data_IF_665514193209
#
_entry.id   IF_665514193209
#
_cell.length_a   1.000
_cell.length_b   1.000
_cell.length_c   1.000
_cell.angle_alpha   90.00
_cell.angle_beta   90.00
_cell.angle_gamma   90.00
#
_symmetry.space_group_name_H-M   'P 1'
#
loop_
_entity.id
_entity.type
_entity.pdbx_description
1 polymer ?
2 polymer ?
3 polymer ?
4 non-polymer ?
5 water ?
#
# COMPACT_ATOMS: atom_id res chain seq x y z
N UNK A 2 12.51 9.79 14.56
CA UNK A 2 12.14 9.67 13.18
C UNK A 2 10.93 10.53 12.87
N UNK A 3 10.68 10.70 11.58
CA UNK A 3 9.49 11.40 11.13
C UNK A 3 8.31 10.43 11.13
N UNK A 4 7.10 11.00 11.18
CA UNK A 4 5.88 10.22 11.09
C UNK A 4 4.96 10.94 10.13
N UNK A 5 4.09 10.16 9.48
CA UNK A 5 3.16 10.70 8.52
C UNK A 5 1.74 10.26 8.82
N UNK A 6 0.79 11.13 8.49
CA UNK A 6 -0.62 10.77 8.38
C UNK A 6 -1.06 10.99 6.94
N UNK A 7 -1.63 9.97 6.34
CA UNK A 7 -1.97 10.05 4.92
C UNK A 7 -3.35 9.46 4.71
N UNK A 8 -4.11 10.11 3.84
CA UNK A 8 -5.37 9.58 3.38
C UNK A 8 -5.26 9.28 1.88
N UNK A 9 -5.76 8.12 1.50
CA UNK A 9 -5.80 7.68 0.11
C UNK A 9 -7.23 7.48 -0.33
N UNK A 10 -7.62 8.10 -1.45
CA UNK A 10 -8.99 8.03 -1.95
C UNK A 10 -8.99 7.52 -3.38
N UNK A 11 -9.90 6.59 -3.67
CA UNK A 11 -10.10 6.11 -5.03
C UNK A 11 -11.59 6.18 -5.34
N UNK A 12 -11.95 6.83 -6.44
CA UNK A 12 -13.33 6.71 -6.93
C UNK A 12 -13.33 6.30 -8.38
N UNK A 13 -14.23 5.37 -8.70
CA UNK A 13 -14.27 4.72 -10.02
C UNK A 13 -15.68 4.84 -10.56
N UNK A 14 -15.83 5.47 -11.71
CA UNK A 14 -17.19 5.63 -12.23
C UNK A 14 -17.76 4.30 -12.73
N UNK A 15 -19.08 4.22 -12.73
CA UNK A 15 -19.85 3.03 -13.09
C UNK A 15 -20.80 3.43 -14.21
N UNK A 16 -20.34 3.44 -15.45
CA UNK A 16 -21.14 4.03 -16.53
C UNK A 16 -22.44 3.28 -16.81
N UNK A 17 -22.55 2.00 -16.47
CA UNK A 17 -23.78 1.28 -16.76
C UNK A 17 -24.92 1.64 -15.82
N UNK A 18 -24.61 1.85 -14.56
CA UNK A 18 -25.65 2.19 -13.58
C UNK A 18 -25.05 2.71 -12.30
N UNK A 19 -25.61 3.82 -11.81
CA UNK A 19 -25.31 4.25 -10.47
C UNK A 19 -24.12 5.17 -10.35
N UNK A 20 -23.78 5.45 -9.12
CA UNK A 20 -22.74 6.41 -8.80
C UNK A 20 -21.40 5.72 -8.58
N UNK A 21 -20.32 6.47 -8.51
CA UNK A 21 -19.01 5.84 -8.45
C UNK A 21 -18.82 5.03 -7.19
N UNK A 22 -17.99 4.01 -7.30
CA UNK A 22 -17.47 3.29 -6.15
C UNK A 22 -16.39 4.15 -5.49
N UNK A 23 -16.49 4.36 -4.18
CA UNK A 23 -15.56 5.24 -3.47
C UNK A 23 -14.97 4.51 -2.28
N UNK A 24 -13.65 4.49 -2.23
CA UNK A 24 -12.92 3.86 -1.13
C UNK A 24 -11.92 4.87 -0.57
N UNK A 25 -11.95 5.07 0.75
CA UNK A 25 -11.01 5.93 1.45
C UNK A 25 -10.32 5.10 2.53
N UNK A 26 -9.01 5.27 2.64
CA UNK A 26 -8.23 4.63 3.69
C UNK A 26 -7.30 5.67 4.31
N UNK A 27 -7.18 5.62 5.63
CA UNK A 27 -6.26 6.49 6.35
C UNK A 27 -5.15 5.68 6.97
N UNK A 28 -3.94 6.22 6.93
CA UNK A 28 -2.74 5.61 7.48
C UNK A 28 -2.02 6.55 8.42
N UNK A 29 -1.41 5.99 9.47
CA UNK A 29 -0.32 6.62 10.19
C UNK A 29 0.92 5.79 9.90
N UNK A 30 1.89 6.39 9.22
CA UNK A 30 3.04 5.65 8.72
C UNK A 30 2.53 4.47 7.87
N UNK A 31 2.93 3.24 8.18
CA UNK A 31 2.49 2.09 7.42
C UNK A 31 1.33 1.35 8.07
N UNK A 32 0.60 1.99 8.97
CA UNK A 32 -0.52 1.38 9.68
C UNK A 32 -1.84 1.97 9.20
N UNK A 33 -2.69 1.15 8.62
CA UNK A 33 -4.04 1.59 8.32
C UNK A 33 -4.83 1.73 9.61
N UNK A 34 -5.58 2.83 9.74
CA UNK A 34 -6.36 3.03 10.94
C UNK A 34 -7.84 3.35 10.71
N UNK A 35 -8.23 3.78 9.52
CA UNK A 35 -9.65 3.95 9.21
C UNK A 35 -9.89 3.58 7.76
N UNK A 36 -11.16 3.31 7.46
CA UNK A 36 -11.56 3.08 6.09
C UNK A 36 -13.01 3.44 5.90
N UNK A 37 -13.34 3.75 4.64
CA UNK A 37 -14.71 3.91 4.19
C UNK A 37 -14.84 3.26 2.84
N UNK A 38 -15.87 2.44 2.65
CA UNK A 38 -16.11 1.79 1.35
C UNK A 38 -17.57 1.99 1.03
N UNK A 39 -17.85 2.72 -0.06
CA UNK A 39 -19.25 3.00 -0.39
C UNK A 39 -20.05 1.73 -0.66
N UNK A 40 -19.39 0.63 -0.97
CA UNK A 40 -20.07 -0.65 -1.17
C UNK A 40 -20.38 -1.38 0.13
N UNK A 41 -19.81 -0.99 1.26
CA UNK A 41 -20.11 -1.65 2.52
C UNK A 41 -21.48 -1.20 3.05
N UNK A 42 -22.04 -2.00 3.98
CA UNK A 42 -23.39 -1.75 4.48
C UNK A 42 -23.45 -0.58 5.47
N UNK A 43 -22.41 -0.37 6.27
CA UNK A 43 -22.51 0.58 7.39
C UNK A 43 -22.69 2.01 6.91
N UNK A 44 -22.06 2.36 5.79
CA UNK A 44 -21.98 3.74 5.32
C UNK A 44 -21.36 4.65 6.37
N UNK A 45 -20.41 4.11 7.12
CA UNK A 45 -19.69 4.81 8.17
C UNK A 45 -18.19 4.71 7.92
N UNK A 46 -17.45 5.73 8.33
CA UNK A 46 -16.03 5.54 8.55
C UNK A 46 -15.87 4.47 9.62
N UNK A 47 -14.97 3.51 9.40
CA UNK A 47 -14.80 2.41 10.33
C UNK A 47 -13.37 2.32 10.85
N UNK A 48 -13.20 1.89 12.09
CA UNK A 48 -11.85 1.74 12.65
C UNK A 48 -11.14 0.49 12.11
N UNK A 49 -9.83 0.62 11.96
CA UNK A 49 -8.99 -0.51 11.56
C UNK A 49 -7.74 -0.65 12.44
N UNK A 50 -7.62 0.12 13.50
CA UNK A 50 -6.54 -0.03 14.48
C UNK A 50 -7.13 0.16 15.87
N UNK A 51 -6.61 -0.55 16.86
CA UNK A 51 -7.27 -0.47 18.17
C UNK A 51 -7.24 0.92 18.78
N UNK A 52 -6.20 1.68 18.52
CA UNK A 52 -6.03 2.95 19.21
C UNK A 52 -6.97 4.03 18.71
N UNK A 53 -7.48 3.94 17.48
CA UNK A 53 -8.47 4.90 17.03
C UNK A 53 -9.82 4.63 17.70
N UNK A 54 -10.02 3.42 18.24
CA UNK A 54 -11.26 3.21 19.00
C UNK A 54 -11.27 3.94 20.33
N UNK A 55 -10.18 4.59 20.71
CA UNK A 55 -10.19 5.47 21.87
C UNK A 55 -11.01 6.72 21.61
N UNK A 56 -11.29 7.05 20.34
CA UNK A 56 -12.11 8.20 20.02
C UNK A 56 -13.58 7.87 20.23
N UNK A 57 -14.31 8.85 20.70
CA UNK A 57 -15.70 8.66 21.03
C UNK A 57 -16.64 8.84 19.83
N UNK A 58 -17.95 8.75 20.11
CA UNK A 58 -18.91 8.75 19.00
C UNK A 58 -18.85 9.98 18.12
N UNK A 59 -18.43 11.13 18.68
CA UNK A 59 -18.33 12.37 17.92
C UNK A 59 -17.34 12.25 16.78
N UNK A 60 -16.26 11.50 17.00
CA UNK A 60 -15.28 11.29 15.94
C UNK A 60 -15.88 10.51 14.76
N UNK A 61 -16.56 9.40 15.04
CA UNK A 61 -17.09 8.59 13.94
C UNK A 61 -18.18 9.34 13.19
N UNK A 62 -18.98 10.14 13.91
CA UNK A 62 -19.97 10.95 13.20
C UNK A 62 -19.30 11.99 12.32
N UNK A 63 -18.26 12.65 12.84
CA UNK A 63 -17.67 13.74 12.10
C UNK A 63 -16.91 13.24 10.90
N UNK A 64 -16.16 12.13 11.07
CA UNK A 64 -15.38 11.58 9.96
C UNK A 64 -16.29 10.95 8.91
N UNK A 65 -17.42 10.37 9.32
CA UNK A 65 -18.38 9.87 8.34
C UNK A 65 -18.97 11.01 7.52
N UNK A 66 -19.37 12.10 8.17
CA UNK A 66 -19.89 13.24 7.43
C UNK A 66 -18.84 13.75 6.44
N UNK A 67 -17.61 13.94 6.90
CA UNK A 67 -16.58 14.46 6.02
C UNK A 67 -16.25 13.47 4.90
N UNK A 68 -16.23 12.17 5.20
CA UNK A 68 -15.79 11.24 4.16
C UNK A 68 -16.87 11.12 3.09
N UNK A 69 -18.15 11.21 3.47
CA UNK A 69 -19.21 11.28 2.48
C UNK A 69 -19.11 12.56 1.64
N UNK A 70 -18.74 13.68 2.25
CA UNK A 70 -18.53 14.92 1.49
C UNK A 70 -17.36 14.77 0.52
N UNK A 71 -16.29 14.12 0.97
CA UNK A 71 -15.18 13.79 0.07
C UNK A 71 -15.68 12.94 -1.10
N UNK A 72 -16.53 11.95 -0.83
CA UNK A 72 -17.02 11.10 -1.93
C UNK A 72 -17.76 11.94 -2.96
N UNK A 73 -18.59 12.88 -2.53
CA UNK A 73 -19.33 13.69 -3.50
C UNK A 73 -18.39 14.58 -4.32
N UNK A 74 -17.32 15.10 -3.70
CA UNK A 74 -16.37 15.90 -4.47
C UNK A 74 -15.73 15.07 -5.57
N UNK A 75 -15.35 13.82 -5.24
CA UNK A 75 -14.77 12.95 -6.26
C UNK A 75 -15.79 12.61 -7.34
N UNK A 76 -17.06 12.38 -6.96
CA UNK A 76 -18.08 12.09 -7.96
C UNK A 76 -18.23 13.25 -8.94
N UNK A 77 -18.32 14.48 -8.44
CA UNK A 77 -18.47 15.61 -9.34
C UNK A 77 -17.21 15.79 -10.16
N UNK A 78 -16.04 15.53 -9.57
CA UNK A 78 -14.80 15.69 -10.33
C UNK A 78 -14.73 14.72 -11.51
N UNK A 79 -15.16 13.46 -11.32
CA UNK A 79 -15.21 12.55 -12.46
C UNK A 79 -16.02 13.12 -13.61
N UNK A 80 -17.14 13.78 -13.30
CA UNK A 80 -17.91 14.42 -14.36
C UNK A 80 -17.17 15.56 -15.02
N UNK A 81 -16.51 16.40 -14.21
CA UNK A 81 -15.72 17.51 -14.75
C UNK A 81 -14.64 17.00 -15.69
N UNK A 82 -13.89 15.99 -15.23
CA UNK A 82 -12.77 15.48 -16.00
C UNK A 82 -13.21 14.81 -17.29
N UNK A 83 -14.33 14.09 -17.27
CA UNK A 83 -14.85 13.53 -18.52
C UNK A 83 -15.05 14.63 -19.55
N UNK A 84 -15.55 15.78 -19.10
CA UNK A 84 -15.69 16.92 -19.99
C UNK A 84 -14.35 17.48 -20.42
N UNK A 85 -13.42 17.66 -19.47
CA UNK A 85 -12.14 18.26 -19.85
C UNK A 85 -11.42 17.42 -20.89
N UNK A 86 -11.56 16.11 -20.82
CA UNK A 86 -10.83 15.21 -21.72
C UNK A 86 -11.68 14.74 -22.89
N UNK A 87 -12.88 15.31 -23.04
CA UNK A 87 -13.77 15.05 -24.18
C UNK A 87 -14.05 13.55 -24.31
N UNK A 88 -14.39 12.93 -23.17
CA UNK A 88 -14.65 11.50 -23.12
C UNK A 88 -16.14 11.22 -23.06
N UNK A 89 -16.51 10.06 -23.57
CA UNK A 89 -17.91 9.68 -23.62
C UNK A 89 -18.39 9.22 -22.24
N UNK A 90 -19.70 9.08 -22.12
CA UNK A 90 -20.34 8.59 -20.90
C UNK A 90 -20.19 7.09 -20.74
N UNK A 91 -19.73 6.38 -21.76
CA UNK A 91 -19.75 4.92 -21.74
C UNK A 91 -18.57 4.29 -21.01
N UNK A 92 -17.48 5.01 -20.81
CA UNK A 92 -16.29 4.43 -20.22
C UNK A 92 -16.24 4.62 -18.71
N UNK A 93 -15.55 3.71 -18.03
CA UNK A 93 -15.26 3.86 -16.60
C UNK A 93 -13.94 4.59 -16.45
N UNK A 94 -13.91 5.55 -15.53
CA UNK A 94 -12.71 6.32 -15.23
C UNK A 94 -12.49 6.41 -13.73
N UNK A 95 -11.28 6.82 -13.37
CA UNK A 95 -10.79 6.77 -11.99
C UNK A 95 -10.19 8.10 -11.57
N UNK A 96 -10.55 8.57 -10.38
CA UNK A 96 -9.74 9.58 -9.71
C UNK A 96 -9.09 8.96 -8.46
N UNK A 97 -7.86 9.39 -8.21
CA UNK A 97 -7.11 9.02 -7.03
C UNK A 97 -6.53 10.29 -6.43
N UNK A 98 -6.54 10.36 -5.10
CA UNK A 98 -6.09 11.51 -4.35
C UNK A 98 -5.35 11.01 -3.12
N UNK A 99 -4.23 11.64 -2.81
CA UNK A 99 -3.51 11.34 -1.59
C UNK A 99 -3.12 12.66 -0.97
N UNK A 100 -3.49 12.87 0.30
CA UNK A 100 -3.00 14.06 0.98
C UNK A 100 -2.57 13.66 2.38
N UNK A 101 -1.74 14.49 2.96
CA UNK A 101 -1.29 14.19 4.30
C UNK A 101 -0.23 15.17 4.77
N UNK A 102 0.25 14.87 5.98
CA UNK A 102 1.20 15.72 6.66
C UNK A 102 2.17 14.85 7.45
N UNK A 103 3.37 15.39 7.65
CA UNK A 103 4.40 14.73 8.44
C UNK A 103 4.83 15.62 9.60
N UNK A 104 5.16 14.98 10.71
CA UNK A 104 5.93 15.63 11.78
C UNK A 104 7.33 15.06 11.78
N UNK A 105 8.29 15.90 12.17
CA UNK A 105 9.67 15.47 12.27
C UNK A 105 9.92 14.86 13.62
N UNK A 106 11.19 14.51 13.84
CA UNK A 106 11.62 14.00 15.13
C UNK A 106 11.40 15.01 16.26
N UNK A 107 11.29 16.31 15.94
CA UNK A 107 11.04 17.37 16.91
C UNK A 107 9.55 17.53 17.23
N UNK A 108 8.74 16.64 16.67
CA UNK A 108 7.27 16.60 16.79
C UNK A 108 6.60 17.85 16.23
N UNK A 109 7.26 18.58 15.36
CA UNK A 109 6.70 19.75 14.69
C UNK A 109 6.42 19.41 13.23
N UNK A 110 5.51 20.19 12.65
CA UNK A 110 5.28 20.14 11.22
C UNK A 110 6.60 20.05 10.47
N UNK A 111 6.68 19.05 9.60
CA UNK A 111 7.79 18.89 8.67
C UNK A 111 7.39 19.17 7.22
N UNK A 112 6.26 18.64 6.76
CA UNK A 112 5.86 18.79 5.36
C UNK A 112 4.41 18.38 5.21
N UNK A 113 3.79 18.88 4.14
CA UNK A 113 2.43 18.55 3.80
C UNK A 113 2.34 18.39 2.30
N UNK A 114 1.30 17.67 1.87
CA UNK A 114 1.19 17.38 0.45
C UNK A 114 -0.24 17.02 0.09
N UNK A 115 -0.53 17.13 -1.20
CA UNK A 115 -1.86 16.85 -1.73
C UNK A 115 -1.67 16.62 -3.22
N UNK A 116 -1.82 15.38 -3.64
CA UNK A 116 -1.62 14.96 -5.03
C UNK A 116 -2.91 14.35 -5.58
N UNK A 117 -3.18 14.59 -6.88
CA UNK A 117 -4.43 14.16 -7.52
C UNK A 117 -4.08 13.59 -8.90
N UNK A 118 -4.74 12.49 -9.27
CA UNK A 118 -4.49 11.77 -10.51
C UNK A 118 -5.80 11.38 -11.16
N UNK A 119 -5.80 11.36 -12.48
CA UNK A 119 -6.96 10.93 -13.25
C UNK A 119 -6.52 9.80 -14.17
N UNK A 120 -7.23 8.69 -14.12
CA UNK A 120 -6.95 7.53 -14.94
C UNK A 120 -5.50 7.09 -14.78
N UNK A 121 -5.02 7.16 -13.53
CA UNK A 121 -3.71 6.63 -13.14
C UNK A 121 -2.54 7.51 -13.52
N UNK A 122 -2.79 8.74 -13.95
CA UNK A 122 -1.76 9.68 -14.31
C UNK A 122 -1.83 10.96 -13.47
N UNK A 123 -0.66 11.51 -13.14
CA UNK A 123 -0.54 12.79 -12.44
C UNK A 123 -1.48 13.80 -13.09
N UNK A 124 -2.23 14.53 -12.26
CA UNK A 124 -3.09 15.62 -12.72
C UNK A 124 -2.63 16.93 -12.10
N UNK A 125 -2.75 17.09 -10.77
CA UNK A 125 -2.34 18.31 -10.08
C UNK A 125 -1.82 17.94 -8.71
N UNK A 126 -0.90 18.76 -8.19
CA UNK A 126 -0.26 18.53 -6.91
C UNK A 126 0.03 19.87 -6.26
N UNK A 127 -0.09 19.88 -4.94
CA UNK A 127 0.31 21.03 -4.16
C UNK A 127 1.84 21.05 -4.06
N UNK A 128 2.43 22.23 -4.25
CA UNK A 128 3.89 22.32 -4.16
C UNK A 128 4.31 22.36 -2.69
N UNK A 129 5.60 22.12 -2.47
CA UNK A 129 6.15 22.02 -1.10
C UNK A 129 5.85 23.26 -0.26
N UNK A 130 5.77 24.45 -0.88
CA UNK A 130 5.48 25.66 -0.11
C UNK A 130 4.04 25.74 0.36
N UNK A 131 3.18 24.82 -0.07
CA UNK A 131 1.77 24.77 0.32
C UNK A 131 1.01 26.01 -0.12
N UNK A 132 1.53 26.71 -1.13
CA UNK A 132 0.92 27.93 -1.60
C UNK A 132 0.67 27.95 -3.10
N UNK A 133 1.09 26.93 -3.83
CA UNK A 133 1.04 26.95 -5.28
C UNK A 133 0.85 25.51 -5.77
N UNK A 134 0.53 25.39 -7.05
CA UNK A 134 0.17 24.11 -7.65
C UNK A 134 1.03 23.79 -8.87
N UNK A 135 1.24 22.49 -9.07
CA UNK A 135 1.87 21.95 -10.27
C UNK A 135 0.84 21.20 -11.10
N UNK A 136 0.63 21.63 -12.35
CA UNK A 136 -0.25 20.96 -13.29
C UNK A 136 0.55 20.08 -14.26
N UNK A 137 0.07 18.84 -14.44
CA UNK A 137 0.77 17.89 -15.30
C UNK A 137 0.48 18.10 -16.78
N UNK A 138 -0.69 18.65 -17.12
CA UNK A 138 -1.11 18.76 -18.50
C UNK A 138 -2.01 19.97 -18.62
N UNK A 139 -2.51 20.20 -19.84
CA UNK A 139 -3.21 21.43 -20.10
C UNK A 139 -4.58 21.45 -19.45
N UNK A 140 -5.24 20.29 -19.34
CA UNK A 140 -6.48 20.22 -18.58
C UNK A 140 -6.27 20.68 -17.16
N UNK A 141 -5.19 20.20 -16.52
CA UNK A 141 -4.94 20.61 -15.15
C UNK A 141 -4.58 22.09 -15.03
N UNK A 142 -4.16 22.75 -16.11
CA UNK A 142 -3.97 24.20 -16.03
C UNK A 142 -5.26 24.91 -15.64
N UNK A 143 -6.39 24.35 -16.07
CA UNK A 143 -7.68 24.96 -15.71
C UNK A 143 -7.90 24.86 -14.21
N UNK A 144 -7.62 23.69 -13.65
CA UNK A 144 -7.78 23.51 -12.21
C UNK A 144 -6.81 24.38 -11.43
N UNK A 145 -5.54 24.45 -11.86
CA UNK A 145 -4.60 25.34 -11.18
C UNK A 145 -5.11 26.78 -11.13
N UNK A 146 -5.56 27.29 -12.27
CA UNK A 146 -6.16 28.63 -12.31
C UNK A 146 -7.34 28.76 -11.36
N UNK A 147 -8.27 27.80 -11.39
CA UNK A 147 -9.48 27.98 -10.59
C UNK A 147 -9.17 27.84 -9.11
N UNK A 148 -8.24 26.97 -8.76
CA UNK A 148 -7.91 26.77 -7.36
C UNK A 148 -7.08 27.92 -6.82
N UNK A 149 -6.24 28.51 -7.66
CA UNK A 149 -5.59 29.78 -7.32
C UNK A 149 -6.63 30.85 -7.01
N UNK A 150 -7.57 31.07 -7.94
CA UNK A 150 -8.55 32.13 -7.78
C UNK A 150 -9.45 31.91 -6.56
N UNK A 151 -9.71 30.66 -6.21
CA UNK A 151 -10.54 30.32 -5.05
C UNK A 151 -9.72 30.10 -3.79
N UNK A 152 -8.40 30.34 -3.84
CA UNK A 152 -7.53 30.20 -2.67
C UNK A 152 -7.69 28.86 -1.96
N UNK A 153 -7.80 27.80 -2.76
CA UNK A 153 -7.89 26.44 -2.21
C UNK A 153 -6.67 26.11 -1.36
N UNK A 154 -5.48 26.52 -1.81
CA UNK A 154 -4.27 26.18 -1.06
C UNK A 154 -4.28 26.75 0.34
N UNK A 155 -4.96 27.87 0.55
CA UNK A 155 -4.89 28.54 1.85
C UNK A 155 -5.62 27.74 2.94
N UNK A 156 -6.78 27.19 2.62
CA UNK A 156 -7.45 26.33 3.59
C UNK A 156 -6.71 25.02 3.74
N UNK A 157 -6.13 24.52 2.66
CA UNK A 157 -5.39 23.28 2.73
C UNK A 157 -4.16 23.45 3.62
N UNK A 158 -3.44 24.55 3.42
CA UNK A 158 -2.26 24.80 4.23
C UNK A 158 -2.63 24.93 5.71
N UNK A 159 -3.73 25.62 6.00
CA UNK A 159 -4.18 25.75 7.38
C UNK A 159 -4.39 24.40 8.03
N UNK A 160 -4.99 23.45 7.31
CA UNK A 160 -5.16 22.10 7.84
C UNK A 160 -3.82 21.39 7.99
N UNK A 161 -3.00 21.43 6.95
CA UNK A 161 -1.76 20.66 6.94
C UNK A 161 -0.81 21.07 8.06
N UNK A 162 -0.70 22.37 8.33
CA UNK A 162 0.19 22.88 9.38
C UNK A 162 -0.45 22.95 10.74
N UNK A 163 -1.74 22.69 10.83
CA UNK A 163 -2.50 22.83 12.04
C UNK A 163 -3.17 21.52 12.42
N UNK A 164 -4.46 21.44 12.15
CA UNK A 164 -5.26 20.27 12.54
C UNK A 164 -4.59 18.95 12.15
N UNK A 165 -4.02 18.87 10.95
CA UNK A 165 -3.46 17.62 10.47
C UNK A 165 -2.38 17.13 11.41
N UNK A 166 -1.45 18.02 11.78
CA UNK A 166 -0.33 17.55 12.59
C UNK A 166 -0.75 17.43 14.03
N UNK A 167 -1.73 18.23 14.47
CA UNK A 167 -2.23 18.09 15.83
C UNK A 167 -2.83 16.70 16.04
N UNK A 168 -3.64 16.23 15.09
CA UNK A 168 -4.25 14.92 15.23
C UNK A 168 -3.25 13.79 14.98
N UNK A 169 -2.27 14.00 14.09
CA UNK A 169 -1.20 13.03 14.00
C UNK A 169 -0.51 12.84 15.35
N UNK A 170 -0.22 13.94 16.05
CA UNK A 170 0.46 13.82 17.35
C UNK A 170 -0.44 13.12 18.37
N UNK A 171 -1.73 13.39 18.29
CA UNK A 171 -2.72 12.73 19.15
C UNK A 171 -2.68 11.24 18.93
N UNK A 172 -2.73 10.82 17.65
CA UNK A 172 -2.76 9.41 17.31
C UNK A 172 -1.47 8.72 17.71
N UNK A 173 -0.32 9.35 17.43
CA UNK A 173 0.96 8.77 17.81
C UNK A 173 1.00 8.49 19.30
N UNK A 174 0.52 9.42 20.12
CA UNK A 174 0.48 9.21 21.56
C UNK A 174 -0.51 8.11 21.96
N UNK A 175 -1.73 8.18 21.45
CA UNK A 175 -2.73 7.20 21.83
C UNK A 175 -2.32 5.81 21.41
N UNK A 176 -1.67 5.70 20.26
CA UNK A 176 -1.25 4.43 19.74
C UNK A 176 0.20 4.13 20.00
N UNK A 177 0.85 4.78 20.96
CA UNK A 177 2.31 4.71 21.03
C UNK A 177 2.82 3.29 21.15
N UNK A 178 2.08 2.39 21.80
CA UNK A 178 2.60 1.04 22.03
C UNK A 178 2.83 0.26 20.75
N UNK A 179 2.16 0.65 19.66
CA UNK A 179 2.42 0.08 18.34
C UNK A 179 3.00 1.08 17.36
N UNK A 180 2.39 2.28 17.23
CA UNK A 180 2.84 3.22 16.21
C UNK A 180 4.28 3.65 16.42
N UNK A 181 4.73 3.72 17.67
CA UNK A 181 6.09 4.18 17.94
C UNK A 181 6.99 3.05 18.41
N UNK A 182 6.53 1.81 18.26
CA UNK A 182 7.37 0.64 18.41
C UNK A 182 7.93 0.26 17.04
N UNK A 183 9.25 0.12 16.97
CA UNK A 183 9.83 -0.49 15.78
C UNK A 183 9.95 -1.99 16.00
N UNK A 184 9.62 -2.74 14.96
CA UNK A 184 9.80 -4.17 14.93
C UNK A 184 10.97 -4.43 13.99
N UNK A 185 12.13 -4.72 14.58
CA UNK A 185 13.27 -5.06 13.76
C UNK A 185 13.02 -6.36 13.01
N UNK A 186 13.60 -6.51 11.82
CA UNK A 186 13.37 -7.74 11.08
C UNK A 186 13.99 -8.93 11.78
N UNK A 187 13.22 -10.02 11.80
CA UNK A 187 13.73 -11.31 12.18
C UNK A 187 14.38 -11.92 10.94
N UNK A 188 15.68 -12.17 10.99
CA UNK A 188 16.44 -12.51 9.80
C UNK A 188 16.98 -13.93 9.91
N UNK A 189 16.95 -14.66 8.79
CA UNK A 189 17.58 -15.96 8.69
C UNK A 189 17.92 -16.25 7.23
N UNK A 190 18.84 -17.19 7.04
CA UNK A 190 19.25 -17.65 5.73
C UNK A 190 18.78 -19.08 5.53
N UNK A 191 18.25 -19.38 4.35
CA UNK A 191 18.02 -20.75 3.94
C UNK A 191 18.92 -21.11 2.77
N UNK A 192 19.16 -22.41 2.64
CA UNK A 192 20.08 -22.98 1.66
C UNK A 192 19.31 -24.05 0.88
N UNK A 193 19.23 -23.89 -0.44
CA UNK A 193 18.55 -24.85 -1.32
C UNK A 193 19.48 -25.26 -2.48
N UNK A 194 20.04 -26.47 -2.42
CA UNK A 194 20.76 -27.00 -3.57
C UNK A 194 19.87 -26.98 -4.82
N UNK A 195 20.44 -26.53 -5.94
CA UNK A 195 19.77 -26.62 -7.23
C UNK A 195 20.44 -27.62 -8.14
N UNK A 196 21.54 -28.20 -7.69
CA UNK A 196 22.32 -29.20 -8.42
C UNK A 196 23.30 -29.76 -7.41
N UNK A 197 24.17 -30.67 -7.86
CA UNK A 197 25.28 -31.11 -7.02
C UNK A 197 26.36 -30.06 -6.83
N UNK A 198 26.32 -28.96 -7.59
CA UNK A 198 27.42 -28.03 -7.65
C UNK A 198 27.05 -26.59 -7.38
N UNK A 199 25.76 -26.29 -7.24
CA UNK A 199 25.20 -24.97 -7.06
C UNK A 199 24.12 -25.00 -5.99
N UNK A 200 23.94 -23.88 -5.29
CA UNK A 200 22.89 -23.77 -4.29
C UNK A 200 22.38 -22.34 -4.27
N UNK A 201 21.11 -22.20 -3.92
CA UNK A 201 20.51 -20.90 -3.66
C UNK A 201 20.64 -20.58 -2.17
N UNK A 202 21.20 -19.41 -1.86
CA UNK A 202 21.12 -18.83 -0.52
C UNK A 202 20.01 -17.78 -0.54
N UNK A 203 19.02 -17.94 0.32
CA UNK A 203 17.96 -16.95 0.41
C UNK A 203 18.02 -16.31 1.80
N UNK A 204 18.15 -14.99 1.80
CA UNK A 204 18.19 -14.18 3.03
C UNK A 204 16.81 -13.60 3.26
N UNK A 205 16.22 -13.95 4.41
CA UNK A 205 14.87 -13.61 4.78
C UNK A 205 14.84 -12.53 5.85
N UNK A 206 13.96 -11.55 5.65
CA UNK A 206 13.63 -10.53 6.64
C UNK A 206 12.14 -10.60 6.90
N UNK A 207 11.75 -10.94 8.14
CA UNK A 207 10.35 -11.16 8.44
C UNK A 207 9.89 -10.34 9.63
N UNK A 208 8.58 -10.06 9.65
CA UNK A 208 7.89 -9.49 10.78
C UNK A 208 8.42 -8.11 11.15
N UNK A 209 8.74 -7.29 10.14
CA UNK A 209 9.32 -6.00 10.45
C UNK A 209 8.32 -4.89 10.21
N UNK A 210 8.59 -3.77 10.88
CA UNK A 210 7.77 -2.57 10.83
C UNK A 210 8.63 -1.38 11.25
N UNK A 211 8.64 -0.27 10.53
CA UNK A 211 7.90 -0.01 9.29
C UNK A 211 8.43 -0.79 8.10
N UNK A 212 7.86 -0.50 6.93
CA UNK A 212 8.13 -1.29 5.72
C UNK A 212 9.48 -0.99 5.08
N UNK A 213 10.03 0.21 5.27
CA UNK A 213 11.31 0.57 4.68
C UNK A 213 12.39 -0.41 5.13
N UNK A 214 13.15 -0.97 4.18
CA UNK A 214 14.21 -1.91 4.52
C UNK A 214 15.16 -1.99 3.34
N UNK A 215 16.42 -2.36 3.61
CA UNK A 215 17.38 -2.64 2.56
C UNK A 215 18.03 -3.99 2.83
N UNK A 216 17.97 -4.87 1.84
CA UNK A 216 18.61 -6.18 1.85
C UNK A 216 19.59 -6.25 0.69
N UNK A 217 20.84 -6.59 0.98
CA UNK A 217 21.83 -6.64 -0.07
C UNK A 217 22.75 -7.81 0.18
N UNK A 218 23.28 -8.37 -0.91
CA UNK A 218 24.25 -9.44 -0.84
C UNK A 218 25.61 -8.87 -1.21
N UNK A 219 26.65 -9.40 -0.55
CA UNK A 219 28.03 -9.09 -0.88
C UNK A 219 28.81 -10.38 -1.06
N UNK A 220 29.85 -10.32 -1.91
CA UNK A 220 30.80 -11.42 -2.11
C UNK A 220 32.19 -10.88 -1.81
N UNK A 221 32.91 -11.54 -0.89
CA UNK A 221 34.22 -11.06 -0.45
C UNK A 221 34.15 -9.59 -0.02
N UNK A 222 33.04 -9.20 0.59
CA UNK A 222 32.96 -7.87 1.14
C UNK A 222 32.77 -6.78 0.12
N UNK A 223 32.30 -7.11 -1.08
CA UNK A 223 31.89 -6.11 -2.05
C UNK A 223 30.55 -6.49 -2.63
N UNK A 224 29.87 -5.52 -3.21
CA UNK A 224 28.49 -5.78 -3.58
C UNK A 224 28.40 -6.83 -4.67
N UNK A 225 27.28 -7.53 -4.64
CA UNK A 225 26.91 -8.62 -5.54
C UNK A 225 25.52 -8.33 -6.11
N UNK A 226 25.34 -7.09 -6.58
CA UNK A 226 24.00 -6.59 -6.94
C UNK A 226 23.42 -7.34 -8.13
N UNK A 227 24.19 -7.45 -9.21
CA UNK A 227 23.67 -7.97 -10.46
C UNK A 227 23.04 -9.35 -10.27
N UNK A 228 23.67 -10.20 -9.47
CA UNK A 228 23.25 -11.59 -9.35
C UNK A 228 22.14 -11.82 -8.32
N UNK A 229 21.67 -10.78 -7.64
CA UNK A 229 20.67 -10.94 -6.58
C UNK A 229 19.26 -10.94 -7.16
N UNK A 230 18.43 -11.90 -6.76
CA UNK A 230 16.99 -11.82 -6.95
C UNK A 230 16.41 -11.20 -5.69
N UNK A 231 15.66 -10.10 -5.85
CA UNK A 231 15.13 -9.34 -4.73
C UNK A 231 13.63 -9.16 -4.95
N UNK A 232 12.78 -9.71 -4.03
CA UNK A 232 11.34 -9.55 -4.22
C UNK A 232 10.91 -8.22 -3.60
N UNK A 233 9.82 -7.69 -4.14
CA UNK A 233 9.26 -6.49 -3.56
C UNK A 233 8.78 -6.76 -2.13
N UNK A 234 8.95 -5.75 -1.28
CA UNK A 234 8.46 -5.84 0.09
C UNK A 234 6.96 -6.07 0.10
N UNK A 235 6.51 -6.98 0.96
CA UNK A 235 5.15 -7.47 0.88
C UNK A 235 4.57 -7.55 2.29
N UNK A 236 3.27 -7.34 2.43
CA UNK A 236 2.63 -7.42 3.74
C UNK A 236 2.46 -8.84 4.22
N UNK A 237 2.73 -9.05 5.51
CA UNK A 237 2.48 -10.34 6.11
C UNK A 237 0.99 -10.57 6.34
N UNK A 238 0.22 -9.49 6.48
CA UNK A 238 -1.20 -9.54 6.80
C UNK A 238 -1.52 -9.26 8.25
N UNK A 239 -0.51 -9.24 9.12
CA UNK A 239 -0.69 -8.94 10.54
C UNK A 239 -0.13 -7.57 10.88
N UNK A 240 0.06 -6.72 9.88
CA UNK A 240 0.57 -5.39 10.07
C UNK A 240 2.06 -5.25 9.87
N UNK A 241 2.80 -6.38 9.81
CA UNK A 241 4.23 -6.36 9.52
C UNK A 241 4.49 -6.67 8.05
N UNK A 242 5.76 -6.56 7.67
CA UNK A 242 6.24 -6.73 6.31
C UNK A 242 7.31 -7.81 6.24
N UNK A 243 7.54 -8.26 4.99
CA UNK A 243 8.44 -9.36 4.64
C UNK A 243 9.22 -8.96 3.41
N UNK A 244 10.43 -9.52 3.29
CA UNK A 244 11.25 -9.38 2.08
C UNK A 244 12.26 -10.49 2.06
N UNK A 245 12.72 -10.86 0.87
CA UNK A 245 13.90 -11.71 0.80
C UNK A 245 14.73 -11.37 -0.41
N UNK A 246 16.00 -11.77 -0.33
CA UNK A 246 16.97 -11.61 -1.38
C UNK A 246 17.71 -12.92 -1.56
N UNK A 247 17.90 -13.35 -2.79
CA UNK A 247 18.59 -14.62 -3.01
C UNK A 247 19.70 -14.51 -4.03
N UNK A 248 20.72 -15.34 -3.84
CA UNK A 248 21.82 -15.49 -4.79
C UNK A 248 22.10 -16.97 -4.99
N UNK A 249 22.56 -17.32 -6.20
CA UNK A 249 23.00 -18.66 -6.55
C UNK A 249 24.51 -18.68 -6.49
N UNK A 250 25.05 -19.67 -5.79
CA UNK A 250 26.50 -19.73 -5.54
C UNK A 250 27.00 -21.17 -5.75
N UNK A 251 28.29 -21.31 -6.06
CA UNK A 251 28.85 -22.67 -6.13
C UNK A 251 28.88 -23.34 -4.78
N UNK A 252 28.48 -24.60 -4.77
CA UNK A 252 28.51 -25.39 -3.55
C UNK A 252 29.92 -25.39 -2.98
N UNK A 253 30.04 -25.20 -1.67
CA UNK A 253 31.33 -25.09 -1.04
C UNK A 253 31.90 -23.68 -0.96
N UNK A 254 31.29 -22.71 -1.62
CA UNK A 254 31.77 -21.33 -1.57
C UNK A 254 30.83 -20.43 -0.77
N UNK A 255 29.86 -21.00 -0.06
CA UNK A 255 28.84 -20.21 0.61
C UNK A 255 29.43 -19.18 1.57
N UNK A 256 30.56 -19.50 2.19
CA UNK A 256 31.14 -18.64 3.22
C UNK A 256 31.60 -17.29 2.69
N UNK A 257 31.80 -17.15 1.37
CA UNK A 257 32.21 -15.86 0.78
C UNK A 257 31.10 -14.84 0.78
N UNK A 258 29.86 -15.28 0.89
CA UNK A 258 28.69 -14.44 0.63
C UNK A 258 28.08 -14.00 1.94
N UNK A 259 27.74 -12.72 2.01
CA UNK A 259 27.09 -12.17 3.20
C UNK A 259 25.84 -11.40 2.80
N UNK A 260 24.81 -11.53 3.65
CA UNK A 260 23.59 -10.76 3.51
C UNK A 260 23.58 -9.64 4.55
N UNK A 261 23.22 -8.45 4.08
CA UNK A 261 23.28 -7.22 4.87
C UNK A 261 21.89 -6.62 4.97
N UNK A 262 21.46 -6.31 6.19
CA UNK A 262 20.09 -5.90 6.46
C UNK A 262 20.12 -4.56 7.19
N UNK A 263 19.48 -3.56 6.59
CA UNK A 263 19.38 -2.24 7.20
C UNK A 263 17.91 -1.97 7.48
N UNK A 264 17.62 -1.58 8.70
CA UNK A 264 16.25 -1.27 9.10
C UNK A 264 16.32 -0.33 10.28
N UNK A 265 15.34 0.59 10.37
CA UNK A 265 15.44 1.60 11.42
C UNK A 265 15.29 1.02 12.82
N UNK A 266 14.79 -0.21 12.93
CA UNK A 266 14.71 -0.88 14.21
C UNK A 266 15.99 -1.54 14.64
N UNK A 267 17.02 -1.47 13.80
CA UNK A 267 18.33 -2.03 14.10
C UNK A 267 19.30 -0.91 14.49
N UNK A 268 19.99 -1.00 15.63
CA UNK A 268 20.99 0.03 15.94
C UNK A 268 22.15 0.02 14.97
N UNK A 269 22.50 -1.14 14.45
CA UNK A 269 23.50 -1.27 13.40
C UNK A 269 23.01 -2.32 12.41
N UNK A 270 23.36 -2.18 11.14
CA UNK A 270 22.97 -3.20 10.17
C UNK A 270 23.39 -4.59 10.63
N UNK A 271 22.59 -5.59 10.27
CA UNK A 271 22.94 -6.98 10.52
C UNK A 271 23.68 -7.56 9.33
N UNK A 272 24.62 -8.47 9.62
CA UNK A 272 25.35 -9.22 8.61
C UNK A 272 25.12 -10.70 8.88
N UNK A 273 24.59 -11.41 7.89
CA UNK A 273 24.37 -12.85 7.97
C UNK A 273 25.30 -13.56 7.02
N UNK A 274 25.83 -14.71 7.43
CA UNK A 274 26.76 -15.52 6.60
C UNK A 274 26.44 -16.99 6.83
N UNK A 275 26.40 -17.80 5.77
CA UNK A 275 26.16 -19.26 5.86
C UNK A 275 27.45 -19.85 6.43
N UNK A 276 27.55 -19.99 7.75
CA UNK A 276 28.77 -20.40 8.52
C UNK A 276 30.02 -19.99 7.74
N UNK B 3 -4.33 -0.19 -18.06
CA UNK B 3 -3.05 0.10 -18.72
C UNK B 3 -1.84 -0.61 -18.08
N UNK B 4 -1.88 -1.09 -16.82
CA UNK B 4 -0.70 -1.68 -16.11
C UNK B 4 -1.04 -3.08 -15.59
N UNK B 5 -0.21 -4.11 -15.83
CA UNK B 5 -0.54 -5.50 -15.47
C UNK B 5 -0.29 -5.77 -13.98
N UNK B 6 -1.10 -6.61 -13.33
CA UNK B 6 -0.82 -6.96 -11.93
C UNK B 6 0.41 -7.84 -11.79
N UNK B 7 1.26 -7.47 -10.85
CA UNK B 7 2.31 -8.33 -10.30
C UNK B 7 1.76 -9.15 -9.15
N UNK B 8 2.22 -10.38 -9.03
CA UNK B 8 1.69 -11.35 -8.07
C UNK B 8 2.82 -11.89 -7.20
N UNK B 9 2.60 -11.90 -5.89
CA UNK B 9 3.36 -12.77 -4.99
C UNK B 9 2.39 -13.63 -4.18
N UNK B 10 2.65 -14.93 -4.13
CA UNK B 10 1.85 -15.89 -3.37
C UNK B 10 2.76 -16.50 -2.32
N UNK B 11 2.34 -16.43 -1.06
CA UNK B 11 3.25 -16.78 0.04
C UNK B 11 2.45 -16.98 1.32
N UNK B 12 3.10 -17.62 2.30
CA UNK B 12 2.47 -17.82 3.60
C UNK B 12 2.92 -16.73 4.57
N UNK B 13 2.05 -16.41 5.51
CA UNK B 13 2.38 -15.38 6.48
C UNK B 13 3.56 -15.80 7.33
N UNK B 14 3.62 -17.08 7.68
CA UNK B 14 4.65 -17.68 8.51
C UNK B 14 5.31 -18.82 7.78
N UNK B 15 6.55 -19.15 8.11
CA UNK B 15 7.20 -20.29 7.47
C UNK B 15 6.32 -21.52 7.63
N UNK B 16 6.13 -22.24 6.55
CA UNK B 16 5.13 -23.28 6.48
C UNK B 16 5.64 -24.55 7.16
N UNK B 17 4.80 -25.13 8.00
CA UNK B 17 5.04 -26.42 8.63
C UNK B 17 3.76 -27.21 8.46
N UNK B 18 3.88 -28.40 7.91
CA UNK B 18 2.70 -29.24 7.74
C UNK B 18 2.04 -29.49 9.08
N UNK B 19 0.71 -29.32 9.11
CA UNK B 19 -0.05 -29.53 10.31
C UNK B 19 -0.24 -28.32 11.19
N UNK B 20 0.39 -27.20 10.88
CA UNK B 20 0.29 -26.01 11.69
C UNK B 20 -0.41 -24.92 10.90
N UNK B 21 -1.47 -24.39 11.49
CA UNK B 21 -2.30 -23.40 10.83
C UNK B 21 -1.48 -22.18 10.44
N UNK B 22 -1.90 -21.51 9.38
CA UNK B 22 -1.12 -20.46 8.75
C UNK B 22 -2.09 -19.59 7.98
N UNK B 23 -1.54 -18.65 7.21
CA UNK B 23 -2.34 -17.79 6.34
C UNK B 23 -1.71 -17.81 4.95
N UNK B 24 -2.54 -18.05 3.94
CA UNK B 24 -2.08 -18.01 2.56
C UNK B 24 -2.41 -16.65 2.00
N UNK B 25 -1.40 -15.96 1.49
CA UNK B 25 -1.48 -14.60 0.97
C UNK B 25 -1.27 -14.57 -0.53
N UNK B 26 -2.06 -13.74 -1.23
CA UNK B 26 -1.78 -13.35 -2.59
C UNK B 26 -1.75 -11.84 -2.65
N UNK B 27 -0.58 -11.29 -2.90
CA UNK B 27 -0.36 -9.86 -2.91
C UNK B 27 -0.29 -9.45 -4.36
N UNK B 28 -1.24 -8.63 -4.80
CA UNK B 28 -1.33 -8.18 -6.17
C UNK B 28 -1.06 -6.69 -6.19
N UNK B 29 -0.20 -6.25 -7.11
CA UNK B 29 0.25 -4.87 -7.07
C UNK B 29 0.63 -4.41 -8.47
N UNK B 30 0.84 -3.10 -8.59
CA UNK B 30 1.28 -2.50 -9.83
C UNK B 30 0.25 -2.43 -10.94
N UNK B 31 -1.06 -2.56 -10.64
CA UNK B 31 -2.04 -2.68 -11.69
C UNK B 31 -2.90 -1.42 -11.77
N UNK B 32 -3.49 -1.22 -12.96
CA UNK B 32 -4.41 -0.13 -13.16
C UNK B 32 -5.23 -0.51 -14.37
N UNK B 33 -6.55 -0.31 -14.38
CA UNK B 33 -7.41 0.23 -13.32
C UNK B 33 -7.64 -0.77 -12.18
N UNK B 34 -8.51 -0.38 -11.23
CA UNK B 34 -8.60 -1.11 -9.99
C UNK B 34 -9.45 -2.37 -10.07
N UNK B 35 -10.33 -2.49 -11.06
CA UNK B 35 -11.15 -3.71 -11.11
C UNK B 35 -10.25 -4.90 -11.32
N UNK B 36 -10.43 -5.92 -10.48
CA UNK B 36 -9.56 -7.09 -10.48
C UNK B 36 -10.29 -8.25 -9.84
N UNK B 37 -9.98 -9.46 -10.32
CA UNK B 37 -10.56 -10.69 -9.80
C UNK B 37 -9.41 -11.53 -9.26
N UNK B 38 -9.44 -11.82 -7.96
CA UNK B 38 -8.40 -12.61 -7.31
C UNK B 38 -9.04 -13.76 -6.56
N UNK B 39 -8.60 -14.98 -6.86
CA UNK B 39 -9.02 -16.18 -6.14
C UNK B 39 -7.81 -16.94 -5.64
N UNK B 40 -7.96 -17.54 -4.48
CA UNK B 40 -7.02 -18.51 -3.96
C UNK B 40 -7.55 -19.91 -4.28
N UNK B 41 -6.66 -20.78 -4.79
CA UNK B 41 -7.03 -22.14 -5.17
C UNK B 41 -6.33 -23.15 -4.29
N UNK B 42 -7.07 -24.18 -3.89
CA UNK B 42 -6.55 -25.37 -3.23
C UNK B 42 -6.80 -26.55 -4.16
N UNK B 43 -5.72 -27.16 -4.66
CA UNK B 43 -5.83 -28.30 -5.56
C UNK B 43 -6.72 -27.95 -6.74
N UNK B 44 -6.49 -26.76 -7.29
CA UNK B 44 -7.20 -26.30 -8.46
C UNK B 44 -8.59 -25.73 -8.21
N UNK B 45 -9.08 -25.77 -6.97
CA UNK B 45 -10.45 -25.40 -6.63
C UNK B 45 -10.48 -24.10 -5.84
N UNK B 46 -11.41 -23.23 -6.19
CA UNK B 46 -11.52 -21.93 -5.56
C UNK B 46 -11.90 -22.07 -4.09
N UNK B 47 -11.17 -21.37 -3.23
CA UNK B 47 -11.42 -21.32 -1.80
C UNK B 47 -12.47 -20.26 -1.54
N UNK B 48 -13.45 -20.59 -0.70
CA UNK B 48 -14.62 -19.72 -0.58
C UNK B 48 -14.41 -18.57 0.39
N UNK B 49 -13.76 -18.78 1.52
CA UNK B 49 -13.74 -17.73 2.54
C UNK B 49 -12.39 -17.03 2.43
N UNK B 50 -12.33 -16.10 1.48
CA UNK B 50 -11.15 -15.31 1.20
C UNK B 50 -11.49 -13.85 1.41
N UNK B 51 -10.68 -13.18 2.20
CA UNK B 51 -10.84 -11.76 2.49
C UNK B 51 -9.77 -10.98 1.76
N UNK B 52 -9.97 -9.67 1.66
CA UNK B 52 -8.92 -8.84 1.10
C UNK B 52 -8.85 -7.51 1.85
N UNK B 53 -7.68 -6.88 1.69
CA UNK B 53 -7.38 -5.57 2.24
C UNK B 53 -8.16 -4.47 1.52
N UNK B 54 -8.19 -3.29 2.12
CA UNK B 54 -8.83 -2.16 1.49
C UNK B 54 -7.92 -1.55 0.42
N UNK B 55 -8.51 -1.30 -0.74
CA UNK B 55 -7.78 -0.78 -1.89
C UNK B 55 -6.95 0.46 -1.56
N UNK B 56 -5.67 0.42 -1.86
CA UNK B 56 -4.80 1.57 -1.76
C UNK B 56 -3.89 1.58 -2.99
N UNK B 57 -2.94 2.51 -3.02
CA UNK B 57 -2.11 2.63 -4.20
C UNK B 57 -0.76 3.25 -3.84
N UNK B 58 0.18 3.11 -4.78
CA UNK B 58 1.56 3.52 -4.65
C UNK B 58 1.76 4.87 -5.29
N UNK B 59 2.99 5.38 -5.20
CA UNK B 59 3.27 6.73 -5.69
C UNK B 59 3.18 6.84 -7.21
N UNK B 60 3.18 5.73 -7.93
CA UNK B 60 2.90 5.81 -9.37
C UNK B 60 1.44 5.61 -9.67
N UNK B 61 0.58 5.61 -8.66
CA UNK B 61 -0.87 5.48 -8.75
C UNK B 61 -1.31 4.04 -9.03
N UNK B 62 -0.41 3.06 -9.13
CA UNK B 62 -0.85 1.69 -9.31
C UNK B 62 -1.40 1.13 -7.99
N UNK B 63 -2.39 0.27 -8.12
CA UNK B 63 -3.14 -0.26 -6.99
C UNK B 63 -2.42 -1.45 -6.38
N UNK B 64 -2.69 -1.70 -5.11
CA UNK B 64 -2.28 -2.97 -4.52
C UNK B 64 -3.36 -3.45 -3.56
N UNK B 65 -3.46 -4.78 -3.46
CA UNK B 65 -4.40 -5.50 -2.61
C UNK B 65 -3.72 -6.74 -2.06
N UNK B 66 -4.12 -7.13 -0.85
CA UNK B 66 -3.75 -8.41 -0.28
C UNK B 66 -5.02 -9.24 -0.13
N UNK B 67 -5.01 -10.42 -0.72
CA UNK B 67 -6.05 -11.43 -0.54
C UNK B 67 -5.49 -12.54 0.34
N UNK B 68 -6.31 -13.03 1.28
CA UNK B 68 -5.76 -13.94 2.27
C UNK B 68 -6.83 -14.86 2.84
N UNK B 69 -6.38 -16.03 3.27
CA UNK B 69 -7.24 -17.01 3.90
C UNK B 69 -6.43 -17.85 4.86
N UNK B 70 -7.10 -18.37 5.89
CA UNK B 70 -6.45 -19.31 6.79
C UNK B 70 -6.37 -20.68 6.14
N UNK B 71 -5.28 -21.40 6.40
CA UNK B 71 -5.10 -22.73 5.84
C UNK B 71 -4.08 -23.46 6.69
N UNK B 72 -4.17 -24.77 6.67
CA UNK B 72 -3.23 -25.62 7.39
C UNK B 72 -2.47 -26.39 6.33
N UNK B 73 -1.23 -26.05 6.01
CA UNK B 73 -0.55 -26.74 4.90
C UNK B 73 -0.32 -28.21 5.21
N UNK B 74 -0.25 -29.00 4.15
CA UNK B 74 0.05 -30.42 4.24
C UNK B 74 1.02 -30.78 3.12
N UNK B 75 1.54 -32.01 3.19
CA UNK B 75 2.55 -32.43 2.22
C UNK B 75 1.97 -32.54 0.83
N UNK B 76 0.71 -32.94 0.69
CA UNK B 76 0.15 -33.27 -0.61
C UNK B 76 -0.67 -32.13 -1.22
N UNK B 77 -1.16 -31.19 -0.42
CA UNK B 77 -2.03 -30.15 -0.95
C UNK B 77 -1.21 -29.09 -1.70
N UNK B 78 -1.75 -28.65 -2.83
CA UNK B 78 -1.20 -27.58 -3.65
C UNK B 78 -2.08 -26.34 -3.52
N UNK B 79 -1.45 -25.17 -3.61
CA UNK B 79 -2.18 -23.91 -3.57
C UNK B 79 -1.70 -23.00 -4.68
N UNK B 80 -2.54 -22.04 -5.05
CA UNK B 80 -2.21 -21.12 -6.12
C UNK B 80 -3.04 -19.85 -5.96
N UNK B 81 -2.62 -18.80 -6.67
CA UNK B 81 -3.37 -17.56 -6.74
C UNK B 81 -3.73 -17.31 -8.19
N UNK B 82 -5.02 -17.01 -8.44
CA UNK B 82 -5.55 -16.79 -9.78
C UNK B 82 -6.02 -15.35 -9.90
N UNK B 83 -5.53 -14.65 -10.92
CA UNK B 83 -5.82 -13.23 -11.10
C UNK B 83 -6.36 -13.00 -12.49
N UNK B 84 -7.44 -12.25 -12.58
CA UNK B 84 -7.87 -11.74 -13.88
C UNK B 84 -8.01 -10.23 -13.80
N UNK B 85 -7.65 -9.57 -14.89
CA UNK B 85 -7.58 -8.13 -14.99
C UNK B 85 -7.73 -7.77 -16.46
N UNK B 86 -8.19 -6.55 -16.73
CA UNK B 86 -8.42 -6.16 -18.12
C UNK B 86 -7.12 -6.24 -18.93
N UNK B 87 -5.97 -6.10 -18.28
CA UNK B 87 -4.71 -6.13 -19.02
C UNK B 87 -4.27 -7.54 -19.37
N UNK B 88 -4.98 -8.56 -18.88
CA UNK B 88 -4.63 -9.95 -19.14
C UNK B 88 -5.65 -10.60 -20.05
N UNK B 89 -5.15 -11.35 -21.04
CA UNK B 89 -6.03 -12.05 -21.96
C UNK B 89 -6.76 -13.22 -21.32
N UNK B 90 -6.12 -13.92 -20.37
CA UNK B 90 -6.87 -14.87 -19.55
C UNK B 90 -6.23 -14.88 -18.17
N UNK B 91 -6.78 -15.62 -17.21
CA UNK B 91 -6.25 -15.54 -15.84
C UNK B 91 -4.79 -15.93 -15.76
N UNK B 92 -4.07 -15.19 -14.92
CA UNK B 92 -2.68 -15.47 -14.55
C UNK B 92 -2.70 -16.26 -13.24
N UNK B 93 -2.04 -17.40 -13.21
CA UNK B 93 -2.10 -18.28 -12.04
C UNK B 93 -0.68 -18.58 -11.60
N UNK B 94 -0.38 -18.30 -10.33
CA UNK B 94 0.93 -18.57 -9.74
C UNK B 94 0.77 -19.58 -8.62
N UNK B 95 1.49 -20.69 -8.75
CA UNK B 95 1.46 -21.74 -7.74
C UNK B 95 2.26 -21.31 -6.51
N UNK B 96 1.73 -21.60 -5.33
CA UNK B 96 2.45 -21.35 -4.07
C UNK B 96 3.66 -22.27 -3.92
N UNK B 97 4.80 -21.65 -3.59
CA UNK B 97 6.05 -22.34 -3.29
C UNK B 97 6.46 -21.99 -1.87
N UNK B 98 6.52 -22.98 -1.00
CA UNK B 98 6.73 -22.74 0.42
C UNK B 98 8.07 -22.04 0.70
N UNK B 99 9.01 -22.11 -0.23
CA UNK B 99 10.33 -21.53 -0.03
C UNK B 99 10.46 -20.12 -0.61
N UNK B 100 9.38 -19.49 -1.08
CA UNK B 100 9.48 -18.14 -1.62
C UNK B 100 8.39 -17.19 -1.10
N UNK C 1 -7.44 12.69 11.15
CA UNK C 1 -8.62 13.53 10.96
C UNK C 1 -8.65 14.09 9.55
N UNK C 2 -9.77 13.92 8.86
CA UNK C 2 -9.92 14.41 7.49
C UNK C 2 -9.97 15.93 7.41
N UNK C 3 -9.59 16.41 6.22
CA UNK C 3 -9.79 17.81 5.84
C UNK C 3 -11.25 18.20 6.03
N UNK C 4 -11.54 19.37 6.62
CA UNK C 4 -12.94 19.71 6.87
C UNK C 4 -13.75 19.90 5.61
N UNK C 5 -13.14 20.42 4.55
CA UNK C 5 -13.82 20.68 3.29
C UNK C 5 -12.91 20.30 2.14
N UNK C 6 -13.49 19.70 1.11
CA UNK C 6 -12.71 19.25 -0.04
C UNK C 6 -13.29 19.91 -1.29
N UNK C 7 -12.72 21.02 -1.74
CA UNK C 7 -13.28 21.74 -2.89
C UNK C 7 -13.23 20.90 -4.15
N UNK C 8 -14.26 20.96 -4.99
CA UNK C 8 -14.17 20.30 -6.30
C UNK C 8 -13.22 21.02 -7.24
N UNK C 9 -12.86 20.32 -8.33
CA UNK C 9 -12.10 20.95 -9.40
C UNK C 9 -12.77 22.22 -9.91
N UNK C 10 -14.08 22.19 -10.01
CA UNK C 10 -14.87 23.30 -10.55
C UNK C 10 -16.28 23.30 -9.94
N UNK C 11 -16.60 24.32 -9.12
CA UNK C 11 -17.97 24.53 -8.63
C UNK C 11 -18.79 25.46 -9.52
X LIG D 1 2.31 10.04 -4.37
X LIG D 1 0.97 9.58 -4.56
X LIG D 1 2.79 9.53 -3.05
X LIG D 1 2.19 8.28 -2.75
X LIG D 1 4.30 9.58 -2.74
X LIG D 1 4.54 8.76 -1.63
X LIG D 1 2.33 11.13 -4.38
X LIG D 1 2.94 9.66 -5.16
X LIG D 1 0.61 9.96 -5.38
X LIG D 1 2.35 10.23 -2.33
X LIG D 1 2.63 7.58 -3.28
X LIG D 1 4.60 10.60 -2.52
X LIG D 1 4.87 9.23 -3.60
X LIG D 1 5.48 8.83 -1.37
#
# INVERSE_FOLDING_TARGET
MGSHSMRYFFTSVSRPGRGEPRFIAVGYVDDTQFVRFDSDAASQRMEPRAPWIEQEGPEYWDGETRKVKAHSQTHRVDLGTLRGYYNQSEAGSHTVQRMYGCDVGSDWRFLRGYHQYAYDGKDYIALKEDLRSWTAADMAAQTTKHKWEAAHVAEQLRAYLEGTCVEWLRRYLENGKETLQRTDAPKTHMTHHAVSDHEATLRCWALSFYPAEITLTWQRDGEDQTQDTELVETRPAGDGTFQKWAAVVVPSGQEQRYTCHVQHEGLPKPLTLRWEP
MIQRTPKIQVYSRHPAENGKSNFLNCYVSGFHPSDIEVDLLKNGERIEKVEHSDLSFSKDWSFYLLYYTEFTPTEKDEYACRVNHVTLSQPKIVKWDRDM
LLLPLLPPLSP
GOL C1 O1 C2 O2 C3 O3 H11 H12 HO1 H2 HO2 H31 H32 HO3
#
